data_IF_500986174510
#
_entry.id   IF_500986174510
#
_cell.length_a   1.000
_cell.length_b   1.000
_cell.length_c   1.000
_cell.angle_alpha   90.00
_cell.angle_beta   90.00
_cell.angle_gamma   90.00
#
_symmetry.space_group_name_H-M   'P 1'
#
loop_
_entity.id
_entity.type
_entity.pdbx_description
1 polymer ?
#
# COMPACT_ATOMS: atom_id res chain seq x y z
N UNK A 1 8.85 28.24 5.26
CA UNK A 1 7.93 27.34 5.46
C UNK A 1 7.73 25.78 5.23
N UNK A 2 8.35 24.88 5.95
CA UNK A 2 8.73 23.61 5.72
C UNK A 2 6.86 22.95 5.09
N UNK A 3 6.94 22.96 3.81
CA UNK A 3 5.90 22.54 3.07
C UNK A 3 5.59 20.57 3.66
N UNK A 4 5.13 20.29 4.59
CA UNK A 4 4.49 19.15 5.29
C UNK A 4 4.16 18.25 3.89
N UNK A 5 4.66 17.09 3.87
CA UNK A 5 4.41 16.22 2.29
C UNK A 5 2.94 15.42 2.90
N UNK A 6 2.77 15.82 3.95
CA UNK A 6 1.35 15.14 4.72
C UNK A 6 0.62 16.33 4.99
N UNK A 7 -0.34 16.44 4.93
CA UNK A 7 -1.11 17.40 5.90
C UNK A 7 -1.70 16.94 6.88
N UNK A 8 -2.00 17.65 7.87
CA UNK A 8 -2.11 17.72 9.16
C UNK A 8 -3.82 17.09 9.11
N UNK A 9 -4.64 16.99 8.34
CA UNK A 9 -5.96 16.68 7.73
C UNK A 9 -5.90 15.29 7.48
N UNK A 10 -4.76 14.28 6.58
CA UNK A 10 -4.61 13.79 5.97
C UNK A 10 -3.72 12.34 7.36
N UNK A 11 -2.74 13.27 8.02
CA UNK A 11 -2.28 12.43 9.15
C UNK A 11 -3.04 11.87 10.23
N UNK A 12 -4.11 13.14 10.69
CA UNK A 12 -5.41 12.62 11.72
C UNK A 12 -5.62 11.92 11.00
N UNK A 13 -6.64 11.87 9.90
CA UNK A 13 -6.93 10.36 9.13
C UNK A 13 -6.44 8.91 9.34
N UNK A 14 -5.02 9.14 9.42
CA UNK A 14 -4.22 7.99 8.71
C UNK A 14 -3.72 7.65 10.68
N UNK A 15 -3.58 8.39 11.35
CA UNK A 15 -3.59 8.14 12.98
C UNK A 15 -4.73 7.56 13.54
N UNK A 16 -6.03 8.02 12.99
CA UNK A 16 -7.49 7.49 13.27
C UNK A 16 -7.25 5.73 12.95
N UNK A 17 -6.72 5.59 11.62
CA UNK A 17 -7.15 4.73 10.96
C UNK A 17 -6.05 3.25 11.48
N UNK A 18 -4.58 3.87 12.21
CA UNK A 18 -4.06 3.26 12.97
C UNK A 18 -4.11 2.59 14.25
N UNK A 19 -4.82 3.30 15.03
CA UNK A 19 -5.47 2.89 16.11
C UNK A 19 -6.85 2.27 16.44
N UNK A 20 -7.54 1.59 15.15
CA UNK A 20 -9.04 1.25 15.06
C UNK A 20 -8.28 -0.24 14.99
N UNK A 21 -8.49 -1.12 16.51
CA UNK A 21 -8.63 -2.51 17.10
C UNK A 21 -8.33 -3.48 15.32
N UNK A 22 -10.23 -3.03 14.38
CA UNK A 22 -9.84 -3.53 12.99
C UNK A 22 -9.26 -3.45 12.24
N UNK A 23 -8.16 -2.65 12.28
CA UNK A 23 -7.11 -2.45 11.34
C UNK A 23 -5.80 -2.50 12.11
N UNK A 24 -5.46 -3.19 12.90
CA UNK A 24 -4.34 -3.69 13.48
C UNK A 24 -3.33 -4.49 12.68
N UNK A 25 -4.02 -5.23 12.34
CA UNK A 25 -2.83 -6.24 10.79
C UNK A 25 -2.79 -5.54 9.45
N UNK A 26 -3.28 -4.08 9.28
CA UNK A 26 -2.81 -2.75 8.45
C UNK A 26 -1.38 -2.13 8.77
N UNK A 27 -1.05 -1.82 7.46
CA UNK A 27 0.36 -1.30 7.36
C UNK A 27 0.27 0.12 6.91
N UNK A 28 0.84 0.91 7.07
CA UNK A 28 0.84 2.25 6.10
C UNK A 28 2.08 1.89 4.66
N UNK A 29 1.44 2.46 3.60
CA UNK A 29 2.67 2.00 2.27
C UNK A 29 2.66 2.88 1.37
N UNK A 30 2.87 2.45 0.00
CA UNK A 30 2.69 3.56 -0.89
C UNK A 30 3.79 4.65 -0.91
N UNK A 31 3.24 6.08 -1.12
CA UNK A 31 4.17 7.24 -1.21
C UNK A 31 3.64 8.06 0.41
N UNK A 32 2.76 7.76 1.01
CA UNK A 32 2.54 8.82 2.28
C UNK A 32 3.27 8.17 3.03
N UNK A 33 3.56 6.72 3.42
CA UNK A 33 4.64 6.13 4.28
C UNK A 33 5.62 7.02 3.95
N UNK A 34 6.23 7.10 2.69
CA UNK A 34 7.63 7.82 2.39
C UNK A 34 7.22 9.28 2.85
N UNK A 35 6.46 10.02 2.74
CA UNK A 35 6.09 11.44 3.00
C UNK A 35 6.32 11.25 4.46
N UNK A 36 5.46 10.59 4.83
CA UNK A 36 5.69 10.72 6.79
C UNK A 36 7.02 10.46 6.92
N UNK A 37 7.81 9.45 6.67
CA UNK A 37 9.11 9.46 7.06
C UNK A 37 10.26 10.27 6.44
N UNK A 38 10.02 11.19 6.09
CA UNK A 38 11.07 11.77 5.06
C UNK A 38 10.51 13.06 4.24
N UNK A 39 9.04 13.45 4.53
CA UNK A 39 9.11 14.69 3.60
C UNK A 39 8.90 15.03 2.50
N UNK A 40 9.33 13.74 1.91
CA UNK A 40 10.10 14.11 0.46
C UNK A 40 9.33 14.96 -0.43
N UNK A 41 8.08 14.65 -0.63
CA UNK A 41 6.64 15.27 -1.47
C UNK A 41 5.30 15.17 -0.82
N UNK A 42 4.75 16.18 -1.66
CA UNK A 42 3.26 15.91 -0.92
C UNK A 42 2.36 14.84 -1.53
N UNK A 43 1.68 13.99 -0.54
CA UNK A 43 1.14 13.00 -0.75
C UNK A 43 -0.35 13.21 0.06
N UNK A 44 -1.63 12.57 -0.83
CA UNK A 44 -2.77 12.48 -0.56
C UNK A 44 -3.54 11.66 -0.11
N UNK A 45 -3.20 10.30 -0.41
CA UNK A 45 -3.77 9.31 -0.63
C UNK A 45 -3.56 8.30 0.64
N UNK A 46 -4.00 7.21 1.21
CA UNK A 46 -3.94 6.39 2.26
C UNK A 46 -3.46 4.99 1.64
N UNK A 47 -2.79 4.22 1.75
CA UNK A 47 -2.97 2.88 0.89
C UNK A 47 -2.34 1.75 2.14
N UNK A 48 -3.49 0.75 2.97
CA UNK A 48 -3.70 0.10 3.84
C UNK A 48 -2.97 -1.02 3.25
N UNK A 49 -2.29 -2.10 3.75
CA UNK A 49 -1.48 -3.21 3.83
C UNK A 49 -1.97 -4.55 4.81
N UNK A 50 -2.51 -5.44 4.83
CA UNK A 50 -2.25 -6.25 5.80
C UNK A 50 -1.46 -7.64 4.70
N UNK A 51 -0.48 -8.16 5.63
CA UNK A 51 0.09 -9.18 5.12
C UNK A 51 -0.54 -10.81 4.82
N UNK A 52 -1.50 -10.50 5.62
CA UNK A 52 -2.34 -12.05 5.99
C UNK A 52 -3.97 -11.80 4.58
N UNK A 53 -4.40 -12.97 4.47
CA UNK A 53 -5.46 -13.11 3.94
C UNK A 53 -6.96 -12.64 4.76
N UNK A 54 -7.15 -11.47 4.85
CA UNK A 54 -8.45 -11.04 6.32
C UNK A 54 -10.17 -11.21 5.91
N UNK A 55 -9.87 -11.82 4.50
CA UNK A 55 -11.20 -11.85 3.97
C UNK A 55 -12.47 -11.01 4.39
N UNK A 56 -13.56 -11.54 3.47
CA UNK A 56 -14.70 -10.70 2.94
C UNK A 56 -15.65 -10.09 4.15
N UNK A 57 -15.43 -10.78 5.12
CA UNK A 57 -16.38 -10.90 6.77
C UNK A 57 -15.55 -9.35 7.08
N UNK A 58 -14.27 -9.27 7.83
CA UNK A 58 -13.48 -8.55 8.42
C UNK A 58 -13.36 -7.45 7.58
N UNK A 59 -13.31 -7.37 5.87
CA UNK A 59 -13.56 -6.12 4.99
C UNK A 59 -14.99 -5.59 5.05
N UNK A 60 -16.02 -6.28 4.93
CA UNK A 60 -16.97 -5.74 5.21
C UNK A 60 -17.36 -5.17 6.73
N UNK A 61 -16.76 -4.98 8.02
CA UNK A 61 -16.42 -4.62 9.22
C UNK A 61 -15.77 -3.38 9.28
N UNK A 62 -14.63 -3.31 8.07
CA UNK A 62 -13.98 -1.78 8.03
C UNK A 62 -14.95 -1.04 7.65
N UNK A 63 -15.70 -1.58 6.75
CA UNK A 63 -16.71 -0.76 5.48
C UNK A 63 -17.79 -0.02 6.78
N UNK A 64 -18.46 -0.69 7.62
CA UNK A 64 -19.21 -0.12 8.66
C UNK A 64 -18.65 0.91 9.77
N UNK A 65 -17.08 0.71 10.22
CA UNK A 65 -16.40 1.00 11.28
C UNK A 65 -16.21 1.83 10.17
N UNK A 66 -15.68 2.61 8.72
CA UNK A 66 -15.56 3.54 7.86
C UNK A 66 -16.72 4.82 7.78
N UNK A 67 -17.87 3.94 7.63
CA UNK A 67 -19.18 4.96 7.22
C UNK A 67 -19.87 5.54 8.72
N UNK A 68 -19.33 4.83 10.12
CA UNK A 68 -19.62 5.10 11.23
C UNK A 68 -18.86 6.96 11.48
N UNK A 69 -17.64 6.28 11.20
CA UNK A 69 -16.46 7.19 12.28
C UNK A 69 -16.52 8.52 10.98
N UNK A 70 -17.00 8.39 9.74
CA UNK A 70 -16.85 9.71 9.05
C UNK A 70 -17.86 10.12 8.47
N UNK A 71 -18.94 9.41 8.98
CA UNK A 71 -20.23 9.65 8.16
C UNK A 71 -20.66 8.94 6.84
N UNK A 72 -21.77 8.45 7.12
CA UNK A 72 -21.96 7.93 5.61
C UNK A 72 -22.24 8.72 4.33
N UNK A 73 -22.79 9.81 4.51
CA UNK A 73 -22.72 11.09 3.47
C UNK A 73 -21.43 11.06 2.63
N UNK A 74 -20.69 11.13 3.67
CA UNK A 74 -19.32 11.50 3.30
C UNK A 74 -18.33 10.49 2.98
N UNK A 75 -18.93 9.10 3.18
CA UNK A 75 -18.12 7.69 2.40
C UNK A 75 -18.54 7.64 0.92
N UNK A 76 -17.66 7.11 0.10
CA UNK A 76 -18.15 6.52 -0.99
C UNK A 76 -16.88 5.18 -0.68
N UNK A 77 -17.53 4.03 -0.72
CA UNK A 77 -17.11 2.72 -0.50
C UNK A 77 -17.56 2.13 -2.03
N UNK A 78 -15.97 1.48 -2.27
CA UNK A 78 -16.58 0.40 -3.43
C UNK A 78 -15.58 -0.56 -3.27
N UNK A 79 -16.62 -2.10 -3.04
CA UNK A 79 -15.95 -3.10 -2.62
C UNK A 79 -15.61 -4.12 -4.42
N UNK A 80 -14.59 -4.31 -4.03
CA UNK A 80 -13.85 -5.12 -5.28
C UNK A 80 -13.90 -6.57 -5.26
N UNK A 81 -13.86 -7.16 -6.07
CA UNK A 81 -14.04 -8.95 -6.33
C UNK A 81 -14.69 -9.42 -4.56
N UNK A 82 -15.28 -9.19 -4.37
CA UNK A 82 -16.14 -9.45 -2.56
C UNK A 82 -16.41 -11.33 -3.09
N UNK A 83 -16.57 -11.97 -4.23
CA UNK A 83 -16.67 -12.89 -4.15
C UNK A 83 -15.47 -14.40 -4.10
N UNK A 84 -14.26 -13.54 -3.63
CA UNK A 84 -13.18 -13.96 -3.18
C UNK A 84 -12.68 -13.61 -1.85
N UNK A 85 -12.17 -14.43 -0.98
CA UNK A 85 -11.55 -14.04 0.24
C UNK A 85 -10.22 -13.87 -0.02
N UNK A 86 -9.48 -14.15 -1.16
CA UNK A 86 -8.11 -14.12 -1.02
C UNK A 86 -7.71 -12.48 -2.12
N UNK A 87 -8.27 -11.98 -2.92
CA UNK A 87 -8.48 -10.96 -3.87
C UNK A 87 -9.57 -10.27 -3.83
N UNK A 88 -10.67 -10.08 -2.52
CA UNK A 88 -11.17 -8.86 -2.14
C UNK A 88 -10.62 -7.78 -1.51
N UNK A 89 -11.07 -6.42 -1.65
CA UNK A 89 -10.03 -5.29 -1.80
C UNK A 89 -11.28 -4.25 -1.32
N UNK A 90 -11.28 -3.35 -1.01
CA UNK A 90 -11.80 -1.76 -0.95
C UNK A 90 -11.33 -0.69 -1.21
N UNK A 91 -11.74 0.44 -1.92
CA UNK A 91 -11.38 1.67 -2.61
C UNK A 91 -12.47 2.61 -1.73
N UNK A 92 -11.94 3.37 -1.08
CA UNK A 92 -12.63 4.42 -0.15
C UNK A 92 -12.01 6.04 -0.40
N UNK A 93 -13.50 6.59 -0.42
CA UNK A 93 -13.26 8.57 -1.17
C UNK A 93 -14.20 8.91 0.17
N UNK A 94 -13.09 9.76 1.14
CA UNK A 94 -13.37 10.28 1.68
C UNK A 94 -13.73 12.09 1.06
N UNK A 95 -15.52 12.23 0.99
CA UNK A 95 -15.84 13.49 -0.04
C UNK A 95 -14.96 15.16 0.50
N UNK A 96 -15.35 15.03 2.07
CA UNK A 96 -14.95 16.56 2.67
C UNK A 96 -13.31 16.33 2.47
N UNK A 97 -12.91 15.66 3.01
CA UNK A 97 -11.34 15.46 3.47
C UNK A 97 -10.34 15.32 1.82
N UNK A 98 -11.68 15.00 1.01
CA UNK A 98 -10.71 14.81 -0.70
C UNK A 98 -9.59 13.57 -0.51
N UNK A 99 -9.59 12.81 0.42
CA UNK A 99 -8.71 11.64 0.64
C UNK A 99 -9.29 10.34 0.22
N UNK A 100 -8.84 9.56 -0.73
CA UNK A 100 -8.52 8.56 -1.06
C UNK A 100 -8.19 7.28 0.15
N UNK A 101 -8.84 6.51 0.22
CA UNK A 101 -8.51 5.26 0.57
C UNK A 101 -8.49 3.81 0.12
N UNK A 102 -7.35 3.30 0.22
CA UNK A 102 -7.07 1.55 -0.36
C UNK A 102 -6.58 0.64 0.42
N UNK A 103 -7.62 0.16 0.69
CA UNK A 103 -7.32 -1.58 2.01
C UNK A 103 -7.10 -2.91 1.15
N UNK A 104 -5.61 -3.33 0.86
CA UNK A 104 -5.55 -4.22 0.23
C UNK A 104 -4.83 -5.28 1.13
N UNK A 105 -5.38 -6.26 1.09
CA UNK A 105 -4.65 -7.54 1.95
C UNK A 105 -3.61 -8.64 1.31
N UNK A 106 -2.97 -9.20 1.82
CA UNK A 106 -2.26 -10.59 1.14
C UNK A 106 -1.22 -9.82 0.64
N UNK A 107 -0.65 -8.83 1.02
CA UNK A 107 0.32 -8.07 0.35
C UNK A 107 1.67 -8.61 1.13
N UNK A 108 2.87 -9.73 0.90
CA UNK A 108 3.47 -10.17 1.96
C UNK A 108 5.11 -8.78 1.94
N UNK A 109 5.55 -9.24 3.02
CA UNK A 109 6.56 -8.48 2.67
C UNK A 109 7.98 -9.03 3.82
N UNK A 110 9.10 -8.97 3.15
CA UNK A 110 10.07 -9.18 3.38
C UNK A 110 10.84 -8.95 5.26
N UNK A 111 10.35 -7.47 5.22
CA UNK A 111 10.85 -6.93 6.54
C UNK A 111 9.85 -5.92 7.57
N UNK A 112 9.70 -6.56 8.89
CA UNK A 112 8.68 -5.81 10.03
C UNK A 112 8.81 -4.45 9.56
N UNK A 113 7.29 -4.07 10.19
CA UNK A 113 7.14 -2.16 9.57
C UNK A 113 7.93 -1.83 10.66
N UNK A 114 8.16 -0.43 10.45
CA UNK A 114 8.68 0.86 11.72
C UNK A 114 7.83 1.19 11.88
N UNK A 115 7.82 2.03 13.45
CA UNK A 115 6.68 2.46 14.24
C UNK A 115 7.08 3.92 14.45
N UNK A 116 6.42 4.58 13.53
CA UNK A 116 6.81 6.34 14.28
C UNK A 116 5.56 6.97 14.70
N UNK A 117 5.49 7.82 15.02
CA UNK A 117 4.23 9.10 15.43
C UNK A 117 2.84 8.14 15.57
N UNK A 118 3.37 6.24 16.97
CA UNK A 118 1.85 6.07 16.14
C UNK A 118 1.15 5.29 14.97
N UNK A 119 2.19 5.55 14.29
CA UNK A 119 1.41 4.65 12.89
C UNK A 119 2.48 3.65 12.25
N UNK A 120 1.76 2.37 11.89
CA UNK A 120 2.81 1.70 11.21
C UNK A 120 3.07 1.68 10.02
N UNK A 121 4.47 1.69 9.73
CA UNK A 121 5.07 1.97 8.39
C UNK A 121 5.68 0.92 7.54
N UNK A 122 5.18 0.21 6.33
CA UNK A 122 6.01 -0.53 5.75
C UNK A 122 7.66 -0.19 5.62
N UNK A 123 8.54 -1.00 5.79
CA UNK A 123 10.53 -0.83 5.48
C UNK A 123 10.66 -0.38 3.97
N UNK A 124 11.60 0.31 3.94
CA UNK A 124 12.13 0.98 3.29
C UNK A 124 12.51 -0.05 2.33
N UNK A 125 12.75 -0.89 2.04
CA UNK A 125 13.32 -2.18 1.25
C UNK A 125 12.22 -2.78 1.07
N UNK A 126 10.99 -3.33 1.71
CA UNK A 126 9.69 -3.31 0.77
C UNK A 126 9.02 -2.41 -0.08
N UNK A 127 9.26 -0.74 0.58
CA UNK A 127 8.55 -0.30 -0.69
C UNK A 127 9.26 -0.11 -2.00
N UNK A 128 11.08 0.04 -1.97
CA UNK A 128 11.13 0.31 -3.02
C UNK A 128 11.28 -1.18 -3.88
N UNK A 129 11.30 -2.60 -3.82
CA UNK A 129 10.82 -3.46 -4.19
C UNK A 129 9.54 -3.07 -4.70
N UNK A 130 8.48 -2.90 -4.14
CA UNK A 130 7.54 -2.38 -5.12
C UNK A 130 7.13 -1.32 -5.90
N UNK A 131 7.80 -0.28 -5.14
CA UNK A 131 8.00 0.35 -6.17
C UNK A 131 8.99 0.24 -7.32
N UNK A 132 9.85 -0.23 -7.79
CA UNK A 132 10.68 -0.84 -8.84
C UNK A 132 9.43 -1.59 -9.46
N UNK A 133 8.60 -2.83 -8.94
CA UNK A 133 7.53 -3.08 -9.34
C UNK A 133 6.68 -2.55 -10.39
N UNK A 134 5.91 -1.03 -9.50
CA UNK A 134 4.95 -0.32 -10.27
C UNK A 134 5.79 0.47 -11.35
N UNK A 135 6.78 0.46 -11.15
CA UNK A 135 7.24 1.54 -12.07
C UNK A 135 7.97 0.72 -13.71
N UNK A 136 8.18 -0.35 -13.39
CA UNK A 136 8.32 -1.20 -14.38
C UNK A 136 6.77 -1.53 -15.46
N UNK A 137 5.57 -1.85 -14.88
CA UNK A 137 4.45 -2.12 -15.09
C UNK A 137 3.29 -0.53 -15.23
N UNK A 138 3.57 0.87 -15.02
CA UNK A 138 3.05 1.82 -15.63
C UNK A 138 3.60 2.69 -15.71
N UNK A 139 4.94 3.18 -14.91
CA UNK A 139 5.73 4.11 -15.43
C UNK A 139 5.50 6.14 -14.72
N UNK A 140 4.30 5.65 -13.78
CA UNK A 140 3.55 6.60 -13.11
C UNK A 140 5.63 7.61 -12.49
N UNK A 141 5.06 8.97 -12.62
CA UNK A 141 6.21 9.54 -12.58
C UNK A 141 6.60 10.14 -10.74
N UNK A 142 5.22 10.07 -10.09
CA UNK A 142 5.62 9.99 -8.65
C UNK A 142 5.83 8.59 -7.91
N UNK A 143 6.21 7.35 -8.86
CA UNK A 143 7.38 6.33 -8.45
C UNK A 143 8.20 6.84 -8.61
N UNK A 144 8.85 7.17 -10.07
CA UNK A 144 10.27 7.67 -9.85
C UNK A 144 10.97 8.79 -8.66
N UNK A 145 10.18 9.84 -8.70
CA UNK A 145 10.34 10.53 -7.18
C UNK A 145 10.66 9.32 -5.98
N UNK A 146 9.88 8.81 -5.63
CA UNK A 146 9.80 7.79 -4.77
C UNK A 146 11.25 6.78 -4.56
N UNK A 147 11.56 5.96 -5.81
CA UNK A 147 12.74 6.11 -6.05
C UNK A 147 14.04 6.48 -5.95
N UNK A 148 13.82 8.01 -6.51
CA UNK A 148 15.07 8.55 -6.32
C UNK A 148 15.13 8.74 -5.12
N UNK A 149 14.11 9.08 -4.16
CA UNK A 149 14.39 9.11 -2.39
C UNK A 149 14.96 8.11 -2.04
N UNK A 150 14.43 6.91 -2.83
CA UNK A 150 15.38 5.78 -1.96
C UNK A 150 16.74 5.32 -2.14
N UNK A 151 16.80 5.66 -3.56
CA UNK A 151 18.59 5.59 -4.21
C UNK A 151 19.19 6.75 -3.71
N UNK A 152 19.11 7.61 -2.53
CA UNK A 152 19.89 8.79 -1.38
C UNK A 152 19.85 7.54 -0.59
N UNK A 153 19.57 6.78 -0.04
CA UNK A 153 19.76 6.25 1.17
C UNK A 153 20.16 4.74 0.98
N UNK A 154 20.31 4.27 -0.18
CA UNK A 154 20.12 2.96 -0.23
C UNK A 154 20.88 2.26 -1.79
N UNK A 155 21.54 2.10 -2.25
CA UNK A 155 21.71 1.67 -3.76
C UNK A 155 20.31 0.92 -4.04
N UNK A 156 20.23 1.08 -5.44
CA UNK A 156 19.23 0.50 -6.43
C UNK A 156 19.41 -1.01 -6.60
N UNK A 157 20.34 -1.30 -6.69
CA UNK A 157 20.46 -3.00 -6.46
C UNK A 157 20.40 -3.49 -5.35
N UNK A 158 20.05 -3.03 -4.05
CA UNK A 158 19.74 -4.16 -2.64
C UNK A 158 18.28 -3.84 -2.70
N UNK A 159 16.97 -2.64 -3.75
CA UNK A 159 16.16 -2.97 -3.73
C UNK A 159 15.31 -3.54 -4.64
N UNK A 160 17.02 -4.02 -5.70
CA UNK A 160 16.23 -4.74 -7.05
C UNK A 160 16.63 -6.66 -6.21
N UNK A 161 17.43 -6.68 -5.82
CA UNK A 161 17.24 -8.22 -4.58
C UNK A 161 16.55 -8.23 -3.57
N UNK A 162 15.72 -7.55 -3.47
CA UNK A 162 14.46 -7.34 -2.63
C UNK A 162 13.41 -7.98 -3.07
N UNK A 163 13.46 -7.35 -4.38
CA UNK A 163 12.07 -7.88 -5.32
C UNK A 163 12.56 -8.91 -5.71
N UNK A 164 13.77 -9.60 -6.20
CA UNK A 164 13.80 -11.26 -6.50
C UNK A 164 13.65 -11.67 -5.85
N UNK A 165 14.04 -11.34 -4.07
CA UNK A 165 13.90 -12.21 -3.32
C UNK A 165 12.48 -12.54 -3.10
N UNK A 166 11.65 -11.54 -2.84
CA UNK A 166 9.80 -11.25 -2.79
C UNK A 166 9.05 -11.83 -3.49
N UNK A 167 10.11 -12.54 -4.88
CA UNK A 167 9.05 -13.04 -6.08
C UNK A 167 8.98 -14.27 -5.93
N UNK A 168 10.63 -14.86 -5.74
CA UNK A 168 11.24 -16.28 -4.97
C UNK A 168 10.65 -16.63 -3.85
N UNK A 169 10.41 -16.19 -2.74
CA UNK A 169 10.11 -16.38 -1.35
C UNK A 169 7.97 -16.46 -1.38
N UNK A 170 7.50 -15.73 -2.22
CA UNK A 170 6.04 -15.22 -2.18
C UNK A 170 5.25 -16.16 -3.49
N UNK A 171 5.32 -16.82 -4.08
CA UNK A 171 5.52 -17.91 -5.57
C UNK A 171 4.24 -18.89 -5.56
N UNK A 172 3.79 -18.73 -4.46
CA UNK A 172 2.56 -19.90 -4.50
C UNK A 172 1.59 -19.64 -4.80
N UNK A 173 0.78 -20.25 -4.65
CA UNK A 173 -1.08 -19.40 -5.23
C UNK A 173 -1.11 -18.83 -4.08
N UNK A 174 -1.26 -19.25 -2.49
CA UNK A 174 -2.24 -18.54 -1.30
C UNK A 174 -1.46 -17.13 -1.03
N UNK A 175 -0.07 -16.99 -2.26
CA UNK A 175 0.73 -15.51 -1.87
C UNK A 175 0.24 -14.74 -2.85
N UNK A 176 -0.38 -15.06 -4.06
CA UNK A 176 -0.62 -14.02 -4.97
C UNK A 176 -2.08 -12.78 -4.14
N UNK A 177 -1.45 -11.44 -4.94
CA UNK A 177 -2.27 -10.94 -4.64
C UNK A 177 -3.13 -10.26 -5.78
N UNK A 178 -3.66 -8.89 -5.77
CA UNK A 178 -4.74 -8.05 -6.52
C UNK A 178 -3.58 -7.36 -7.42
N UNK A 179 -2.23 -7.32 -7.51
CA UNK A 179 -1.75 -7.48 -8.33
C UNK A 179 -0.97 -8.03 -9.34
N UNK A 180 -1.60 -9.35 -9.06
CA UNK A 180 -1.17 -10.40 -10.00
C UNK A 180 -2.14 -10.92 -10.90
N UNK A 181 -3.37 -10.00 -10.43
CA UNK A 181 -4.59 -10.55 -11.06
C UNK A 181 -5.04 -9.25 -12.75
N UNK A 182 -4.50 -9.13 -13.78
CA UNK A 182 -5.04 -8.65 -14.53
C UNK A 182 -6.28 -8.82 -15.55
N UNK A 183 -7.38 -8.92 -15.56
CA UNK A 183 -8.30 -9.32 -16.91
C UNK A 183 -7.99 -10.65 -17.60
N UNK A 184 -8.08 -11.49 -16.31
CA UNK A 184 -7.90 -12.98 -16.41
C UNK A 184 -6.61 -13.41 -17.32
N UNK A 185 -5.51 -12.32 -17.32
CA UNK A 185 -4.19 -13.41 -17.69
C UNK A 185 -2.84 -13.30 -16.50
N UNK A 186 -2.26 -13.96 -16.16
CA UNK A 186 -1.22 -13.79 -15.11
C UNK A 186 -0.26 -12.64 -15.91
N UNK A 187 0.23 -12.01 -14.92
CA UNK A 187 1.25 -11.15 -15.31
C UNK A 187 2.78 -11.96 -15.55
N UNK A 188 2.87 -11.95 -16.58
CA UNK A 188 3.91 -12.77 -17.66
C UNK A 188 5.47 -12.04 -16.64
N UNK A 189 5.65 -12.89 -15.33
CA UNK A 189 7.11 -12.26 -14.75
C UNK A 189 7.42 -12.29 -15.87
N UNK A 190 8.74 -10.85 -15.90
CA UNK A 190 9.56 -10.47 -16.50
C UNK A 190 10.46 -12.00 -16.78
N UNK A 191 10.53 -12.17 -17.71
CA UNK A 191 11.49 -13.67 -18.26
C UNK A 191 13.09 -13.24 -18.03
N UNK A 192 13.61 -13.82 -17.22
CA UNK A 192 14.89 -13.75 -17.34
C UNK A 192 16.03 -13.64 -18.39
N UNK A 193 15.48 -13.58 -19.37
CA UNK A 193 15.94 -13.47 -20.74
C UNK A 193 16.31 -11.94 -21.22
N UNK A 194 15.27 -10.66 -20.51
CA UNK A 194 15.51 -9.83 -21.21
C UNK A 194 16.08 -8.68 -20.39
N UNK A 195 16.79 -9.18 -19.78
CA UNK A 195 18.13 -8.59 -18.52
C UNK A 195 19.25 -8.49 -19.60
N UNK A 196 19.82 -8.20 -20.45
CA UNK A 196 21.36 -8.21 -20.66
C UNK A 196 21.41 -7.92 -22.19
#
# INVERSE_FOLDING_TARGET
MLKQGVSDELFNVILKLMNEPLLEDFLLGGGTNLSIKYNHRLSTDIDLFSTTIIGTKKLSLICNYIENEFGNNNVLISKQNFASEQFAWLQISLIKEEIKIDIIQNLKLLYGFELKDGIRLINDLDIGALKLLAASDRGNQKNFYDLYLLTEKTELEIYYDTLQRRIIEFSKEQDKTIFDIQVGKPINRLEKSLIF
#
